data_IF_843853796853
#
_entry.id   IF_843853796853
#
_cell.length_a   1.000
_cell.length_b   1.000
_cell.length_c   1.000
_cell.angle_alpha   90.00
_cell.angle_beta   90.00
_cell.angle_gamma   90.00
#
_symmetry.space_group_name_H-M   'P 1'
#
loop_
_entity.id
_entity.type
_entity.pdbx_description
1 polymer ?
#
# COMPACT_ATOMS: atom_id res chain seq x y z
N UNK A 1 11.00 15.84 -0.21
CA UNK A 1 11.89 16.28 -0.04
C UNK A 1 12.64 17.42 1.50
N UNK A 2 11.99 18.42 0.95
CA UNK A 2 12.12 19.75 2.07
C UNK A 2 12.35 19.34 3.15
N UNK A 3 11.39 18.29 3.77
CA UNK A 3 10.66 18.03 5.15
C UNK A 3 11.63 16.31 5.65
N UNK A 4 11.63 15.74 4.53
CA UNK A 4 12.83 14.45 4.75
C UNK A 4 14.22 14.53 4.49
N UNK A 5 14.85 15.69 3.90
CA UNK A 5 15.43 16.38 4.34
C UNK A 5 16.35 16.93 6.07
N UNK A 6 15.43 17.85 6.31
CA UNK A 6 15.15 18.11 7.77
C UNK A 6 15.11 16.87 8.74
N UNK A 7 14.31 16.16 8.28
CA UNK A 7 13.97 14.81 9.59
C UNK A 7 15.80 14.03 9.31
N UNK A 8 16.17 13.64 8.48
CA UNK A 8 17.19 12.97 8.12
C UNK A 8 18.35 13.75 8.67
N UNK A 9 18.43 14.93 9.11
CA UNK A 9 19.20 15.79 9.70
C UNK A 9 19.23 16.17 11.24
N UNK A 10 18.18 16.63 11.60
CA UNK A 10 18.01 16.47 12.51
C UNK A 10 17.89 15.01 13.61
N UNK A 11 17.66 13.70 13.06
CA UNK A 11 17.89 12.52 13.39
C UNK A 11 19.22 12.14 13.59
N UNK A 12 20.16 12.05 12.47
CA UNK A 12 21.05 12.16 12.94
C UNK A 12 22.11 13.21 13.52
N UNK A 13 21.68 14.47 13.79
CA UNK A 13 22.45 15.29 15.18
C UNK A 13 21.65 14.91 16.47
N UNK A 14 20.72 14.34 16.39
CA UNK A 14 20.02 13.62 17.67
C UNK A 14 19.57 15.05 18.53
N UNK A 15 19.17 16.26 17.62
CA UNK A 15 18.56 17.31 18.10
C UNK A 15 18.39 18.32 17.20
N UNK A 16 17.62 19.65 17.65
CA UNK A 16 17.11 20.62 16.59
C UNK A 16 17.92 21.43 16.84
N UNK A 17 18.13 23.01 15.92
CA UNK A 17 18.33 24.45 16.24
C UNK A 17 16.89 24.53 16.84
N UNK A 18 17.20 25.84 17.04
CA UNK A 18 16.37 27.08 17.65
C UNK A 18 15.88 27.73 16.95
N UNK A 19 16.70 27.99 15.63
CA UNK A 19 16.75 29.04 14.84
C UNK A 19 17.08 28.65 13.35
N UNK A 20 16.12 28.67 12.26
CA UNK A 20 16.97 28.04 11.00
C UNK A 20 16.88 29.45 9.92
N UNK A 21 17.64 29.44 9.15
CA UNK A 21 17.73 30.31 8.25
C UNK A 21 17.16 29.39 7.00
N UNK A 22 16.42 30.21 6.25
CA UNK A 22 15.62 29.90 5.29
C UNK A 22 15.86 30.33 3.72
N UNK A 23 16.05 30.37 2.33
CA UNK A 23 15.26 30.79 1.17
C UNK A 23 14.46 31.04 1.13
N UNK A 24 14.13 32.05 0.35
CA UNK A 24 12.96 32.19 -0.33
C UNK A 24 12.27 31.01 -1.31
N UNK A 25 12.25 29.96 -1.06
CA UNK A 25 11.73 28.89 -2.17
C UNK A 25 10.71 28.51 -1.86
N UNK A 26 9.55 28.16 -2.75
CA UNK A 26 8.60 27.80 -3.10
C UNK A 26 8.08 26.73 -1.70
N UNK A 27 8.81 25.95 -1.61
CA UNK A 27 8.42 24.85 -0.12
C UNK A 27 8.13 25.68 0.90
N UNK A 28 9.36 26.44 1.04
CA UNK A 28 8.78 27.15 2.76
C UNK A 28 8.32 28.74 2.16
N UNK A 29 8.20 29.45 1.38
CA UNK A 29 7.62 30.60 1.63
C UNK A 29 7.00 30.36 0.51
N UNK A 30 5.37 31.17 0.36
CA UNK A 30 4.48 31.20 -0.70
C UNK A 30 4.11 32.88 -1.17
N UNK A 31 4.47 33.49 0.18
CA UNK A 31 4.29 35.13 -0.70
C UNK A 31 5.51 35.54 -0.21
N UNK A 32 6.45 36.39 -0.66
CA UNK A 32 7.59 37.55 -0.10
C UNK A 32 7.16 38.95 -0.40
N UNK A 33 6.63 39.61 0.74
CA UNK A 33 6.79 40.92 0.69
C UNK A 33 7.85 41.93 1.24
N UNK A 34 7.52 43.42 0.79
CA UNK A 34 8.74 44.28 1.13
C UNK A 34 9.42 44.03 2.38
N UNK A 35 10.76 44.40 2.70
CA UNK A 35 11.62 43.63 3.64
C UNK A 35 11.36 42.76 3.92
N UNK A 36 11.53 41.92 5.28
CA UNK A 36 11.51 40.85 5.79
C UNK A 36 10.16 39.88 6.35
N UNK A 37 8.87 40.65 5.82
CA UNK A 37 7.90 39.69 6.25
C UNK A 37 7.58 39.03 5.20
N UNK A 38 7.22 37.76 5.24
CA UNK A 38 6.48 36.38 4.47
C UNK A 38 5.52 35.88 5.04
N UNK A 39 5.10 34.83 3.64
CA UNK A 39 4.01 34.40 4.53
C UNK A 39 4.88 33.16 3.73
N UNK A 40 5.08 31.96 4.85
CA UNK A 40 5.22 30.92 4.98
C UNK A 40 4.18 29.87 4.36
N UNK A 41 4.61 28.71 3.82
CA UNK A 41 3.81 27.22 3.60
C UNK A 41 3.47 26.40 5.05
N UNK A 42 1.80 26.95 5.23
CA UNK A 42 1.17 26.32 6.37
C UNK A 42 1.74 24.71 6.68
N UNK A 43 2.34 23.95 5.69
CA UNK A 43 2.96 22.70 5.81
C UNK A 43 4.54 22.79 6.16
N UNK A 44 4.99 24.21 5.62
CA UNK A 44 6.70 24.39 6.52
C UNK A 44 6.25 24.53 7.90
N UNK A 45 5.76 25.43 7.85
CA UNK A 45 5.15 26.28 9.44
C UNK A 45 4.78 25.15 10.56
N UNK A 46 4.10 23.54 10.29
CA UNK A 46 4.20 22.79 10.89
C UNK A 46 5.06 21.83 11.18
N UNK A 47 6.26 22.24 10.07
CA UNK A 47 7.21 21.48 10.45
C UNK A 47 8.34 21.94 11.73
N UNK A 48 8.19 23.24 11.27
CA UNK A 48 8.76 24.20 11.88
C UNK A 48 8.62 24.10 13.73
N UNK A 49 7.16 23.98 13.80
CA UNK A 49 6.66 23.57 15.14
C UNK A 49 7.17 22.71 15.74
N UNK A 50 6.71 21.45 14.74
CA UNK A 50 6.81 19.91 15.61
C UNK A 50 8.09 19.85 15.87
N UNK A 51 9.40 20.70 15.48
CA UNK A 51 10.84 20.19 15.68
C UNK A 51 11.38 21.59 16.32
N UNK A 52 10.31 22.56 17.28
CA UNK A 52 10.40 23.96 17.89
C UNK A 52 11.60 24.91 17.15
N UNK A 53 11.77 24.89 16.15
CA UNK A 53 12.64 25.65 15.33
C UNK A 53 11.98 26.98 14.42
N UNK A 54 12.17 28.13 14.98
CA UNK A 54 12.01 29.38 14.49
C UNK A 54 12.70 29.70 13.11
N UNK A 55 11.46 29.92 12.13
CA UNK A 55 12.09 29.57 10.91
C UNK A 55 12.25 31.49 10.77
N UNK A 56 13.25 31.58 9.95
CA UNK A 56 14.12 33.10 9.45
C UNK A 56 13.90 32.87 7.77
N UNK A 57 13.24 33.97 6.99
CA UNK A 57 13.67 34.26 5.68
C UNK A 57 14.84 34.95 5.46
N UNK A 58 15.64 34.86 4.46
CA UNK A 58 16.74 35.73 3.85
C UNK A 58 15.69 36.28 3.25
N UNK A 59 16.38 37.51 3.40
CA UNK A 59 16.16 39.21 2.79
C UNK A 59 16.61 38.74 1.37
N UNK A 60 15.33 39.29 0.27
CA UNK A 60 15.22 39.54 -1.39
C UNK A 60 16.74 39.85 -1.65
N UNK A 61 17.24 39.44 -2.53
CA UNK A 61 18.50 39.71 -3.62
C UNK A 61 19.58 39.86 -2.26
N UNK A 62 19.55 39.00 -1.03
CA UNK A 62 20.62 39.18 -0.33
C UNK A 62 21.88 38.17 -0.30
N UNK A 63 22.03 37.60 -1.13
CA UNK A 63 23.00 36.74 -1.64
C UNK A 63 24.36 36.40 -0.36
N UNK A 64 24.22 37.88 0.22
CA UNK A 64 25.24 37.09 1.35
C UNK A 64 25.33 36.63 2.25
N UNK A 65 23.80 36.26 2.84
CA UNK A 65 23.41 35.52 3.44
C UNK A 65 23.50 34.29 3.23
N UNK A 66 23.90 33.42 2.30
CA UNK A 66 23.95 32.30 1.25
C UNK A 66 25.09 32.23 1.29
N UNK A 67 26.26 32.88 1.10
CA UNK A 67 27.78 32.65 1.06
C UNK A 67 27.98 31.52 1.36
N UNK A 68 27.54 31.23 2.82
CA UNK A 68 28.29 29.95 3.44
C UNK A 68 27.77 28.40 2.65
N UNK A 69 26.08 28.43 2.55
CA UNK A 69 25.39 27.43 1.89
C UNK A 69 25.74 26.92 0.88
N UNK A 70 26.15 28.00 0.22
CA UNK A 70 26.53 27.53 -1.61
C UNK A 70 28.37 27.40 -1.70
N UNK A 71 28.99 27.88 -0.74
CA UNK A 71 30.41 26.80 -0.54
C UNK A 71 30.27 25.60 -0.10
N UNK A 72 29.43 25.64 0.67
CA UNK A 72 29.62 23.92 1.42
C UNK A 72 29.07 23.15 0.36
N UNK A 73 27.91 23.54 -0.63
CA UNK A 73 27.69 22.85 -1.70
C UNK A 73 28.90 22.92 -2.93
N UNK A 74 29.56 23.56 -2.90
CA UNK A 74 30.44 23.63 -4.45
C UNK A 74 31.44 22.46 -3.74
N UNK A 75 31.80 22.62 -2.25
CA UNK A 75 33.06 21.65 -1.56
C UNK A 75 32.44 20.48 -1.73
N UNK A 76 31.49 20.50 -1.08
CA UNK A 76 30.78 18.42 -1.01
C UNK A 76 30.91 18.17 -2.69
N UNK A 77 30.72 19.08 -3.42
CA UNK A 77 30.48 18.21 -4.85
C UNK A 77 32.21 18.45 -5.40
N UNK A 78 32.69 19.41 -5.37
CA UNK A 78 34.36 19.14 -6.04
C UNK A 78 35.07 17.79 -4.81
N UNK A 79 35.04 17.82 -3.51
CA UNK A 79 35.38 16.96 -2.69
C UNK A 79 35.10 15.43 -3.12
N UNK A 80 33.61 15.36 -2.77
CA UNK A 80 33.12 13.91 -2.70
C UNK A 80 32.19 13.25 -4.09
N UNK A 81 32.24 14.30 -5.12
CA UNK A 81 31.83 13.40 -6.25
C UNK A 81 32.88 14.08 -7.51
N UNK A 82 33.85 14.64 -7.53
CA UNK A 82 34.55 14.35 -8.49
C UNK A 82 36.32 13.76 -8.18
N UNK A 83 36.35 12.28 -9.28
CA UNK A 83 35.58 12.34 -10.17
C UNK A 83 33.95 11.73 -9.79
N UNK A 84 33.73 11.66 -11.21
CA UNK A 84 32.19 11.46 -10.93
C UNK A 84 32.13 9.88 -10.59
N UNK A 85 31.19 9.62 -8.99
CA UNK A 85 30.77 8.57 -8.96
C UNK A 85 29.78 7.19 -9.61
N UNK A 86 29.94 6.50 -9.63
CA UNK A 86 29.01 4.95 -9.90
C UNK A 86 28.65 4.24 -8.49
N UNK A 87 27.35 3.98 -8.34
CA UNK A 87 26.90 3.66 -7.36
C UNK A 87 25.87 3.31 -8.16
N UNK A 88 25.43 1.96 -6.97
CA UNK A 88 23.76 1.01 -7.41
C UNK A 88 22.46 1.67 -7.38
N UNK A 89 22.63 2.09 -6.03
CA UNK A 89 21.07 3.01 -5.49
C UNK A 89 21.16 4.22 -4.57
N UNK A 90 20.78 4.67 -4.55
CA UNK A 90 20.69 5.88 -3.98
C UNK A 90 20.90 5.74 -2.35
N UNK A 91 20.73 4.46 -1.70
CA UNK A 91 20.78 4.46 -0.80
C UNK A 91 22.71 3.85 -0.29
N UNK A 92 22.90 3.23 -1.03
CA UNK A 92 24.30 2.87 -0.98
C UNK A 92 24.79 4.16 -1.15
N UNK A 93 24.69 5.08 -1.94
CA UNK A 93 25.04 6.85 -2.16
C UNK A 93 25.06 7.46 -0.96
N UNK A 94 24.26 7.38 -0.09
CA UNK A 94 23.89 7.99 0.73
C UNK A 94 24.76 7.83 2.38
N UNK A 95 24.64 6.37 2.23
CA UNK A 95 25.76 5.51 3.23
C UNK A 95 27.02 6.01 3.29
N UNK A 96 27.45 5.81 1.88
CA UNK A 96 29.41 6.05 1.38
C UNK A 96 29.03 7.76 1.93
N UNK A 97 28.44 8.74 1.59
CA UNK A 97 28.72 10.23 1.69
C UNK A 97 28.32 9.99 3.43
N UNK A 98 27.53 9.34 3.61
CA UNK A 98 27.53 10.11 5.59
C UNK A 98 28.88 9.95 6.16
N UNK A 99 28.98 8.31 5.68
CA UNK A 99 30.92 7.73 6.18
C UNK A 99 31.46 8.91 5.85
N UNK A 100 31.84 9.41 4.38
CA UNK A 100 32.82 10.24 3.84
C UNK A 100 32.36 11.61 4.88
N UNK A 101 31.03 12.30 5.01
CA UNK A 101 31.02 13.46 5.79
C UNK A 101 31.77 13.40 7.24
N UNK A 102 31.07 12.47 8.26
CA UNK A 102 31.76 12.14 9.39
C UNK A 102 32.94 11.97 9.62
N UNK A 103 34.03 11.22 8.23
CA UNK A 103 35.39 11.13 8.16
C UNK A 103 35.97 12.48 8.58
N UNK A 104 35.66 13.43 7.77
CA UNK A 104 36.27 14.17 6.88
C UNK A 104 36.00 15.74 8.32
N UNK A 105 34.70 15.55 9.31
CA UNK A 105 34.37 16.04 10.08
C UNK A 105 35.67 15.74 11.36
N UNK A 106 35.80 15.06 11.51
CA UNK A 106 36.66 14.15 12.42
C UNK A 106 38.20 14.12 12.31
N UNK A 107 38.23 14.56 10.44
CA UNK A 107 40.06 14.44 10.51
C UNK A 107 40.42 16.33 10.30
N UNK A 108 39.33 17.18 9.92
CA UNK A 108 39.42 18.67 9.89
C UNK A 108 39.12 19.48 10.81
N UNK A 109 39.82 20.51 11.03
CA UNK A 109 40.11 21.75 11.89
C UNK A 109 39.05 22.51 12.00
N UNK A 110 38.45 22.92 12.52
CA UNK A 110 37.51 23.90 12.53
C UNK A 110 37.75 25.22 12.05
N UNK A 111 36.87 26.02 11.46
CA UNK A 111 37.32 27.30 10.63
C UNK A 111 37.67 28.17 11.66
N UNK A 112 36.29 28.73 12.55
CA UNK A 112 37.05 29.75 13.91
C UNK A 112 37.45 29.13 15.02
N UNK A 113 37.59 27.64 15.16
CA UNK A 113 38.28 26.85 16.43
C UNK A 113 39.20 25.82 15.59
N UNK A 114 40.67 26.99 15.35
CA UNK A 114 41.60 25.79 14.68
C UNK A 114 42.05 24.72 15.65
N UNK A 115 42.09 24.82 16.72
CA UNK A 115 42.53 23.90 18.21
C UNK A 115 41.63 22.38 17.58
N UNK A 116 40.61 22.58 17.89
CA UNK A 116 39.60 21.81 17.75
C UNK A 116 39.34 21.49 16.31
N UNK A 117 38.96 19.73 15.89
CA UNK A 117 38.52 19.37 14.90
C UNK A 117 36.58 19.97 14.72
N UNK A 118 36.09 19.86 13.10
CA UNK A 118 34.69 19.89 13.44
C UNK A 118 33.74 19.06 13.80
N UNK A 119 34.39 17.98 14.01
CA UNK A 119 33.62 16.60 14.89
C UNK A 119 33.56 17.17 16.50
N UNK A 120 34.48 17.42 16.93
CA UNK A 120 34.59 17.81 18.39
C UNK A 120 34.29 19.25 18.81
N UNK A 121 33.49 20.13 17.90
CA UNK A 121 32.79 21.58 18.03
C UNK A 121 31.74 21.00 18.22
N UNK A 122 31.16 19.67 16.68
CA UNK A 122 29.87 19.42 16.75
C UNK A 122 29.23 18.60 18.38
N UNK A 123 30.00 17.68 19.08
CA UNK A 123 30.01 16.76 19.82
C UNK A 123 29.76 18.25 21.35
N UNK A 124 30.42 19.12 21.28
CA UNK A 124 30.37 20.07 22.26
C UNK A 124 28.64 20.68 22.11
N UNK A 125 28.08 21.08 20.99
CA UNK A 125 27.07 21.54 20.77
C UNK A 125 26.17 20.56 20.72
N UNK A 126 26.41 19.61 20.69
CA UNK A 126 24.97 18.69 20.92
C UNK A 126 24.07 18.67 22.08
N UNK A 127 24.76 18.95 23.23
CA UNK A 127 23.78 18.77 24.93
C UNK A 127 22.80 20.24 24.24
N UNK A 128 23.34 20.88 23.63
CA UNK A 128 22.84 22.21 23.89
C UNK A 128 21.64 22.62 22.72
N UNK A 129 21.13 21.22 21.52
CA UNK A 129 20.47 20.99 20.48
C UNK A 129 18.95 20.97 21.70
N UNK A 130 17.98 21.33 21.24
CA UNK A 130 16.82 20.83 21.42
C UNK A 130 16.34 19.61 21.07
N UNK A 131 16.23 18.48 22.02
CA UNK A 131 16.19 16.77 21.78
C UNK A 131 15.28 16.67 20.10
N UNK A 132 15.69 15.72 19.51
CA UNK A 132 14.86 15.46 18.45
C UNK A 132 13.29 14.45 18.53
N UNK A 133 12.39 15.09 18.28
CA UNK A 133 10.89 14.28 19.05
C UNK A 133 10.30 13.33 17.84
N UNK A 134 10.73 12.57 16.74
CA UNK A 134 10.83 11.92 15.91
C UNK A 134 10.17 12.75 14.84
N UNK A 135 9.94 11.60 13.79
CA UNK A 135 9.97 11.99 12.67
C UNK A 135 8.64 12.76 12.16
N UNK A 136 8.41 14.04 11.22
CA UNK A 136 7.60 14.98 11.31
C UNK A 136 7.01 13.54 9.79
N UNK A 137 5.44 14.27 9.59
CA UNK A 137 4.25 13.76 9.08
C UNK A 137 4.54 14.53 7.64
N UNK A 138 6.10 14.66 6.96
CA UNK A 138 6.20 15.18 5.64
C UNK A 138 5.70 15.05 4.62
N UNK A 139 4.33 15.62 4.17
CA UNK A 139 4.00 15.39 2.76
C UNK A 139 3.49 16.49 2.25
N UNK A 140 3.47 16.27 0.52
CA UNK A 140 2.49 17.42 0.04
C UNK A 140 1.48 16.79 -0.48
N UNK A 141 -0.11 17.62 -0.05
CA UNK A 141 -1.11 16.25 -0.67
C UNK A 141 -1.52 17.30 -1.53
N UNK A 142 -2.28 16.89 -2.52
CA UNK A 142 -2.63 17.16 -4.07
C UNK A 142 -3.37 15.94 -4.00
N UNK A 143 -5.31 17.08 -4.07
CA UNK A 143 -6.42 16.36 -4.99
C UNK A 143 -6.32 15.64 -6.42
N UNK A 144 -7.15 14.46 -6.41
CA UNK A 144 -6.60 13.69 -7.41
C UNK A 144 -8.39 13.03 -7.74
N UNK A 145 -8.68 12.64 -8.98
CA UNK A 145 -9.51 11.73 -9.33
C UNK A 145 -8.73 10.40 -9.42
N UNK A 146 -10.45 9.26 -9.25
CA UNK A 146 -9.63 7.49 -9.44
C UNK A 146 -10.61 7.67 -11.05
N UNK A 147 -9.32 7.01 -11.54
CA UNK A 147 -10.07 6.57 -13.47
C UNK A 147 -10.85 5.28 -13.10
N UNK A 148 -11.63 4.95 -14.19
CA UNK A 148 -12.33 3.87 -14.12
C UNK A 148 -11.56 2.21 -13.97
N UNK A 149 -10.10 2.76 -14.55
CA UNK A 149 -9.29 1.49 -14.51
C UNK A 149 -8.52 1.05 -13.08
N UNK A 150 -9.00 2.30 -11.73
CA UNK A 150 -8.56 2.18 -10.50
C UNK A 150 -7.64 2.66 -10.16
N UNK A 151 -6.92 3.87 -11.21
CA UNK A 151 -5.58 4.65 -10.52
C UNK A 151 -6.03 6.01 -10.60
N UNK A 152 -5.04 6.42 -10.09
CA UNK A 152 -4.76 8.12 -9.53
C UNK A 152 -3.31 8.66 -10.62
N UNK A 153 -3.11 9.46 -10.90
CA UNK A 153 -2.35 10.03 -11.92
C UNK A 153 -1.53 11.08 -10.77
N UNK A 154 -0.54 11.16 -10.92
CA UNK A 154 0.61 11.77 -9.80
C UNK A 154 2.09 11.91 -10.24
N UNK A 155 2.31 13.20 -10.55
CA UNK A 155 3.93 13.19 -10.98
C UNK A 155 4.30 12.63 -12.71
N UNK A 156 2.91 12.27 -13.16
CA UNK A 156 3.22 11.69 -14.92
C UNK A 156 2.89 10.11 -14.45
N UNK A 157 2.91 9.35 -13.37
CA UNK A 157 2.83 8.61 -13.29
C UNK A 157 1.35 7.71 -12.81
N UNK A 158 1.31 6.91 -12.84
CA UNK A 158 -0.25 5.63 -12.05
C UNK A 158 -0.10 4.94 -11.54
N UNK A 159 -0.87 5.41 -9.61
CA UNK A 159 -1.02 4.46 -8.68
C UNK A 159 -2.27 3.62 -8.63
N UNK A 160 -2.28 2.54 -8.58
CA UNK A 160 -3.43 1.58 -8.67
C UNK A 160 -4.26 1.97 -7.00
N UNK A 161 -5.54 1.90 -7.08
CA UNK A 161 -6.06 2.09 -5.59
C UNK A 161 -6.63 0.64 -5.44
N UNK A 162 -7.67 0.67 -4.51
CA UNK A 162 -9.14 -0.42 -4.06
C UNK A 162 -9.82 0.09 -4.84
N UNK A 163 -10.11 -0.92 -6.14
CA UNK A 163 -11.43 -0.78 -6.94
C UNK A 163 -12.59 -0.30 -6.06
N UNK A 164 -12.98 -0.66 -4.97
CA UNK A 164 -14.17 0.70 -4.31
C UNK A 164 -14.08 1.78 -4.16
N UNK A 165 -12.89 2.75 -4.53
CA UNK A 165 -12.54 4.22 -4.94
C UNK A 165 -13.03 4.66 -6.13
N UNK A 166 -13.42 4.18 -6.80
CA UNK A 166 -13.89 4.24 -8.16
C UNK A 166 -14.71 5.42 -7.86
N UNK A 167 -15.04 6.47 -8.81
CA UNK A 167 -16.19 7.69 -8.91
C UNK A 167 -16.00 8.32 -7.70
N UNK A 168 -15.05 8.68 -6.84
CA UNK A 168 -14.73 9.74 -5.86
C UNK A 168 -13.56 10.14 -5.91
N UNK A 169 -13.55 11.63 -5.21
CA UNK A 169 -12.43 12.27 -5.16
C UNK A 169 -11.36 11.36 -4.10
N UNK A 170 -9.90 11.99 -4.22
CA UNK A 170 -9.33 11.24 -3.67
C UNK A 170 -8.06 12.64 -3.02
N UNK A 171 -7.30 12.23 -2.21
CA UNK A 171 -6.17 13.12 -1.95
C UNK A 171 -4.90 12.14 -2.20
N UNK A 172 -4.01 12.76 -2.69
CA UNK A 172 -2.37 12.05 -3.00
C UNK A 172 -1.84 12.46 -1.81
N UNK A 173 -1.16 11.93 -1.03
CA UNK A 173 -0.26 12.68 -0.09
C UNK A 173 1.25 11.73 -0.54
N UNK A 174 2.01 12.96 -1.50
CA UNK A 174 3.20 12.33 -1.63
C UNK A 174 4.94 12.85 -0.85
N UNK A 175 4.62 11.30 -0.05
CA UNK A 175 6.35 11.78 0.39
C UNK A 175 7.39 11.57 -0.39
N UNK A 176 8.61 11.72 0.25
CA UNK A 176 10.10 11.60 -0.33
C UNK A 176 9.85 10.14 -1.16
N UNK A 177 9.52 9.22 -0.59
CA UNK A 177 10.07 7.75 -1.09
C UNK A 177 8.37 7.26 -1.54
N UNK A 178 7.58 7.22 -0.94
CA UNK A 178 5.95 6.77 -1.11
C UNK A 178 4.89 7.47 -1.61
N UNK A 179 3.94 7.04 -2.06
CA UNK A 179 2.72 7.67 -2.36
C UNK A 179 1.84 7.02 -1.40
N UNK A 180 0.87 7.76 -1.06
CA UNK A 180 -0.20 7.19 0.15
C UNK A 180 -1.60 8.34 -0.57
N UNK A 181 -2.26 7.16 -0.60
CA UNK A 181 -4.02 7.83 -1.86
C UNK A 181 -4.90 7.39 -0.31
N UNK A 182 -5.70 8.69 -0.35
CA UNK A 182 -6.69 8.35 0.83
C UNK A 182 -7.99 8.69 0.23
N UNK A 183 -8.95 8.17 0.92
CA UNK A 183 -10.33 8.56 0.55
C UNK A 183 -11.25 8.71 1.53
N UNK A 184 -11.86 10.03 1.95
CA UNK A 184 -12.66 9.94 3.31
C UNK A 184 -11.50 9.72 4.67
N UNK A 185 -10.74 10.12 4.25
CA UNK A 185 -9.19 9.42 5.73
C UNK A 185 -8.81 8.48 5.78
N UNK A 186 -9.63 7.72 4.79
CA UNK A 186 -9.36 5.80 4.95
C UNK A 186 -7.98 5.55 3.88
N UNK A 187 -6.59 4.99 4.17
CA UNK A 187 -5.56 4.68 2.54
C UNK A 187 -6.64 3.76 2.16
N UNK A 188 -6.29 4.10 0.61
CA UNK A 188 -7.17 3.62 -0.54
C UNK A 188 -5.85 3.07 -1.21
N UNK A 189 -4.85 3.39 -1.32
CA UNK A 189 -3.26 2.81 -1.65
C UNK A 189 -2.22 3.60 -1.12
N UNK A 190 -1.20 2.51 -0.74
CA UNK A 190 0.08 2.70 -0.52
C UNK A 190 1.19 2.25 -1.79
N UNK A 191 2.00 3.34 -2.20
CA UNK A 191 3.40 2.87 -3.32
C UNK A 191 4.22 3.00 -3.04
N UNK A 192 5.71 2.61 -3.69
CA UNK A 192 6.69 3.51 -3.35
C UNK A 192 6.72 4.27 -4.46
N UNK A 193 7.24 5.71 -4.58
CA UNK A 193 7.06 6.54 -5.18
C UNK A 193 8.06 6.48 -6.36
N UNK A 194 7.19 6.50 -7.74
CA UNK A 194 8.12 6.15 -9.20
C UNK A 194 8.72 7.40 -9.77
N UNK A 195 9.98 7.92 -9.81
CA UNK A 195 10.44 8.96 -10.07
C UNK A 195 10.77 9.23 -11.91
N UNK A 196 9.98 8.33 -12.34
CA UNK A 196 10.40 8.20 -13.88
C UNK A 196 9.10 9.05 -14.18
N UNK A 197 8.70 8.73 -15.92
CA UNK A 197 7.61 9.15 -16.17
C UNK A 197 6.80 8.04 -17.18
N UNK A 198 5.26 8.01 -17.22
CA UNK A 198 4.71 6.80 -18.22
C UNK A 198 4.36 5.72 -17.51
N UNK A 199 5.47 5.75 -15.64
CA UNK A 199 4.82 4.23 -14.78
C UNK A 199 3.78 4.13 -14.74
N UNK A 200 3.27 2.71 -14.33
CA UNK A 200 2.20 2.35 -14.01
C UNK A 200 2.53 1.75 -12.94
N UNK A 201 2.12 1.86 -11.58
CA UNK A 201 2.87 1.05 -10.25
C UNK A 201 1.33 0.05 -9.89
N UNK A 202 1.08 -0.90 -9.81
CA UNK A 202 0.22 -1.95 -9.57
C UNK A 202 0.04 -2.30 -8.40
N UNK A 203 -0.80 -2.63 -7.31
CA UNK A 203 -0.87 -3.71 -6.34
C UNK A 203 -2.14 -4.25 -6.87
N UNK A 204 -1.64 -5.89 -7.19
CA UNK A 204 -2.40 -6.83 -7.31
C UNK A 204 -3.57 -6.81 -6.45
N UNK A 205 -3.97 -6.78 -5.75
CA UNK A 205 -4.81 -6.53 -4.16
C UNK A 205 -5.60 -5.81 -4.35
N UNK A 206 -5.37 -4.25 -5.04
CA UNK A 206 -6.55 -3.55 -5.44
C UNK A 206 -7.67 -4.36 -6.35
N UNK A 207 -7.31 -5.06 -7.02
CA UNK A 207 -8.41 -5.48 -8.26
C UNK A 207 -8.95 -6.73 -8.02
N UNK A 208 -8.49 -7.50 -6.48
CA UNK A 208 -9.13 -8.65 -5.89
C UNK A 208 -11.44 -8.87 -6.47
N UNK A 209 -11.22 -7.08 -5.78
CA UNK A 209 -13.13 -6.59 -5.72
C UNK A 209 -13.44 -7.03 -7.57
N UNK A 210 -13.13 -6.79 -8.61
CA UNK A 210 -12.97 -6.63 -9.68
C UNK A 210 -12.66 -8.27 -9.87
N UNK A 211 -12.03 -9.00 -10.23
CA UNK A 211 -11.77 -10.33 -10.31
C UNK A 211 -13.04 -11.57 -10.28
N UNK A 212 -13.72 -10.87 -9.02
CA UNK A 212 -15.22 -11.30 -8.58
C UNK A 212 -15.76 -11.61 -9.96
N UNK A 213 -15.67 -10.20 -10.61
CA UNK A 213 -16.43 -10.32 -12.08
C UNK A 213 -16.08 -10.96 -13.29
N UNK A 214 -15.07 -10.89 -13.77
CA UNK A 214 -14.06 -11.21 -14.79
C UNK A 214 -13.11 -11.77 -14.05
N UNK A 215 -13.22 -12.71 -13.64
CA UNK A 215 -12.09 -14.00 -13.48
C UNK A 215 -11.11 -14.40 -14.76
N UNK A 216 -11.00 -14.10 -15.48
CA UNK A 216 -10.23 -14.40 -16.87
C UNK A 216 -9.42 -12.99 -17.24
N UNK A 217 -9.95 -12.16 -16.50
CA UNK A 217 -8.64 -10.95 -15.99
C UNK A 217 -7.63 -11.59 -15.37
N UNK A 218 -7.46 -12.67 -14.34
CA UNK A 218 -6.64 -13.00 -13.63
C UNK A 218 -4.84 -13.44 -14.56
N UNK A 219 -5.50 -14.00 -15.79
CA UNK A 219 -4.37 -14.38 -16.93
C UNK A 219 -3.86 -13.44 -17.24
N UNK A 220 -4.61 -11.94 -17.97
CA UNK A 220 -4.01 -11.54 -18.94
C UNK A 220 -4.18 -9.92 -18.52
N UNK A 221 -4.51 -9.41 -17.34
CA UNK A 221 -4.68 -8.30 -16.93
C UNK A 221 -3.63 -7.71 -16.20
N UNK A 222 -3.23 -6.27 -17.33
CA UNK A 222 -1.81 -6.01 -16.72
C UNK A 222 -1.05 -5.94 -15.15
N UNK A 223 -2.58 -5.60 -13.87
CA UNK A 223 -1.80 -5.66 -12.43
C UNK A 223 -1.75 -7.11 -12.33
N UNK A 224 -1.99 -8.33 -12.79
CA UNK A 224 -1.90 -9.84 -12.30
C UNK A 224 -0.34 -10.13 -13.26
N UNK A 225 0.31 -9.73 -13.87
CA UNK A 225 1.49 -10.25 -15.08
C UNK A 225 1.98 -11.03 -14.42
N UNK A 226 3.02 -9.81 -13.47
CA UNK A 226 4.25 -9.97 -12.66
C UNK A 226 3.75 -10.44 -11.15
N UNK A 227 3.17 -10.95 -10.73
CA UNK A 227 2.15 -11.00 -9.38
C UNK A 227 2.76 -12.11 -9.12
N UNK A 228 3.51 -11.69 -7.74
CA UNK A 228 4.03 -13.16 -6.88
C UNK A 228 2.97 -13.26 -6.11
N UNK A 229 2.61 -14.14 -5.79
CA UNK A 229 1.76 -14.95 -4.63
C UNK A 229 2.34 -15.41 -3.29
N UNK A 230 1.88 -15.92 -2.60
CA UNK A 230 2.37 -16.97 -1.61
C UNK A 230 2.83 -18.41 -2.29
N UNK A 231 3.59 -19.04 -1.68
CA UNK A 231 4.00 -20.10 -2.03
C UNK A 231 3.42 -21.04 -2.99
N UNK A 232 2.02 -21.40 -1.19
CA UNK A 232 1.19 -22.41 -1.90
C UNK A 232 -0.26 -21.96 -2.41
N UNK A 233 -0.49 -20.30 -2.03
CA UNK A 233 -1.34 -20.17 -2.97
C UNK A 233 -0.89 -19.88 -4.35
N UNK A 234 0.08 -19.89 -4.95
CA UNK A 234 1.09 -19.86 -6.31
C UNK A 234 1.03 -21.47 -6.77
N UNK A 235 0.84 -22.75 -5.94
CA UNK A 235 0.96 -24.00 -6.04
C UNK A 235 -0.41 -24.30 -6.54
N UNK A 236 -1.24 -23.89 -5.87
CA UNK A 236 -2.69 -24.06 -5.90
C UNK A 236 -3.46 -23.49 -7.77
N UNK A 237 -2.73 -22.09 -7.44
CA UNK A 237 -2.88 -21.56 -9.03
C UNK A 237 -2.39 -22.27 -10.24
N UNK A 238 -1.54 -22.89 -9.97
CA UNK A 238 -0.45 -23.93 -10.68
C UNK A 238 -1.80 -25.10 -11.40
N UNK A 239 -1.80 -25.42 -10.13
CA UNK A 239 -2.88 -26.77 -10.75
C UNK A 239 -4.22 -26.22 -10.87
N UNK A 240 -5.00 -25.42 -10.87
CA UNK A 240 -6.06 -24.99 -11.37
C UNK A 240 -5.95 -24.11 -12.86
N UNK A 241 -4.54 -24.11 -12.99
CA UNK A 241 -4.39 -23.37 -14.80
C UNK A 241 -4.69 -24.54 -15.64
N UNK A 242 -4.83 -25.52 -15.86
CA UNK A 242 -5.51 -26.90 -16.51
C UNK A 242 -6.89 -26.66 -16.39
N UNK A 243 -7.84 -26.26 -15.40
CA UNK A 243 -9.61 -26.25 -15.37
C UNK A 243 -10.20 -25.28 -15.83
N UNK A 244 -11.46 -25.84 -16.84
CA UNK A 244 -12.17 -24.66 -17.04
C UNK A 244 -12.96 -23.60 -16.23
N UNK A 245 -12.81 -24.02 -15.15
CA UNK A 245 -13.23 -23.06 -14.15
C UNK A 245 -12.20 -22.66 -12.58
N UNK A 246 -10.64 -23.04 -13.26
CA UNK A 246 -9.64 -22.45 -12.23
C UNK A 246 -9.71 -21.25 -11.96
N UNK A 247 -9.70 -20.28 -13.17
CA UNK A 247 -9.65 -18.82 -12.66
C UNK A 247 -10.67 -19.04 -11.46
N UNK A 248 -11.97 -18.68 -11.82
CA UNK A 248 -12.89 -18.53 -10.49
C UNK A 248 -12.60 -18.99 -9.36
N UNK A 249 -12.24 -20.35 -8.97
CA UNK A 249 -11.82 -21.05 -7.91
C UNK A 249 -10.79 -20.41 -7.11
N UNK A 250 -9.62 -20.30 -8.24
CA UNK A 250 -8.50 -18.99 -7.31
C UNK A 250 -9.22 -17.47 -7.08
N UNK A 251 -9.64 -16.99 -8.03
CA UNK A 251 -10.52 -15.59 -7.46
C UNK A 251 -11.46 -15.90 -6.21
N UNK A 252 -12.08 -17.26 -5.86
CA UNK A 252 -12.71 -17.17 -4.66
C UNK A 252 -12.01 -17.23 -3.44
N UNK A 253 -10.42 -18.27 -3.59
CA UNK A 253 -9.57 -18.26 -2.70
C UNK A 253 -9.18 -16.56 -2.32
N UNK A 254 -8.67 -15.84 -3.56
CA UNK A 254 -8.32 -14.59 -3.06
C UNK A 254 -8.88 -13.55 -2.33
N UNK A 255 -10.41 -13.58 -2.60
CA UNK A 255 -11.47 -12.61 -2.24
C UNK A 255 -11.92 -13.14 -1.06
N UNK A 256 -11.29 -14.01 -0.03
CA UNK A 256 -11.20 -14.63 1.26
C UNK A 256 -9.67 -13.66 1.71
N UNK A 257 -8.60 -13.14 1.15
CA UNK A 257 -7.56 -12.60 1.97
C UNK A 257 -8.11 -11.00 2.43
N UNK A 258 -9.59 -10.33 2.14
CA UNK A 258 -9.22 -8.91 2.62
C UNK A 258 -10.32 -9.43 4.36
N UNK A 259 -10.39 -10.60 4.15
CA UNK A 259 -11.60 -10.82 5.55
C UNK A 259 -10.75 -11.93 6.87
N UNK A 260 -10.00 -12.78 6.30
CA UNK A 260 -9.07 -13.55 6.81
C UNK A 260 -7.50 -12.58 6.66
N UNK A 261 -7.07 -12.05 6.22
CA UNK A 261 -5.90 -11.97 5.68
C UNK A 261 -4.64 -13.09 4.92
N UNK A 262 -4.13 -12.60 4.38
CA UNK A 262 -3.19 -13.14 3.63
C UNK A 262 -2.27 -14.67 4.65
N UNK A 263 -2.14 -13.95 5.50
CA UNK A 263 -1.20 -15.16 6.47
C UNK A 263 -2.32 -16.45 6.78
N UNK A 264 -3.92 -16.42 6.88
CA UNK A 264 -4.54 -17.39 7.17
C UNK A 264 -4.94 -17.99 5.89
N UNK A 265 -5.48 -17.77 4.89
CA UNK A 265 -5.44 -17.82 3.31
C UNK A 265 -4.20 -18.75 2.94
N UNK A 266 -3.19 -18.24 2.66
CA UNK A 266 -1.78 -18.69 2.69
C UNK A 266 -2.02 -20.42 3.78
N UNK A 267 -2.03 -20.04 4.82
CA UNK A 267 -2.01 -21.81 5.23
C UNK A 267 -2.90 -22.42 5.35
N UNK A 268 -4.30 -21.88 5.49
CA UNK A 268 -5.41 -22.60 4.80
C UNK A 268 -4.28 -23.81 3.27
N UNK A 269 -4.56 -22.66 2.32
CA UNK A 269 -3.51 -23.47 1.11
C UNK A 269 -2.87 -24.38 1.15
N UNK A 270 -1.61 -24.04 1.94
CA UNK A 270 -0.50 -25.04 2.59
C UNK A 270 -1.29 -26.29 3.01
N UNK A 271 -2.39 -26.72 4.22
CA UNK A 271 -3.04 -27.79 4.43
C UNK A 271 -3.61 -28.40 3.38
N UNK A 272 -4.19 -27.42 2.32
CA UNK A 272 -4.65 -28.13 1.28
C UNK A 272 -4.10 -29.17 0.09
N UNK A 273 -2.94 -28.44 0.05
CA UNK A 273 -1.88 -28.76 -0.87
C UNK A 273 -0.82 -30.08 -0.05
N UNK A 274 -1.15 -30.21 1.20
CA UNK A 274 -0.30 -30.82 2.00
C UNK A 274 -1.11 -32.27 1.89
N UNK A 275 -2.76 -31.90 1.78
CA UNK A 275 -3.39 -33.20 1.68
C UNK A 275 -3.83 -33.77 0.09
N UNK A 276 -3.19 -32.92 -0.38
CA UNK A 276 -3.46 -33.30 -2.28
C UNK A 276 -4.66 -32.80 -2.64
N UNK A 277 -5.34 -32.07 -2.29
CA UNK A 277 -6.88 -31.44 -2.59
C UNK A 277 -6.45 -29.41 -2.96
N UNK A 278 -6.78 -29.37 -4.49
CA UNK A 278 -6.48 -27.90 -5.03
C UNK A 278 -7.99 -26.84 -4.76
N UNK A 279 -8.94 -27.49 -4.71
CA UNK A 279 -10.27 -27.02 -4.83
C UNK A 279 -10.48 -25.62 -3.84
N UNK A 280 -11.31 -24.60 -4.31
CA UNK A 280 -11.63 -22.88 -3.90
C UNK A 280 -12.49 -24.18 -2.44
N UNK A 281 -13.37 -24.88 -2.87
CA UNK A 281 -14.24 -25.43 -1.19
C UNK A 281 -13.80 -25.67 -0.45
N UNK A 282 -12.84 -26.80 -0.47
CA UNK A 282 -12.10 -27.20 0.31
C UNK A 282 -11.09 -26.00 1.11
N UNK A 283 -10.58 -25.47 0.49
CA UNK A 283 -9.77 -24.12 1.30
C UNK A 283 -10.46 -23.09 2.03
N UNK A 284 -11.48 -22.77 1.79
CA UNK A 284 -12.83 -22.21 2.20
C UNK A 284 -13.39 -22.61 3.34
N UNK A 285 -13.73 -23.95 3.63
CA UNK A 285 -13.65 -24.80 4.75
C UNK A 285 -12.59 -25.52 5.72
N UNK A 286 -11.59 -25.54 5.08
CA UNK A 286 -10.42 -24.62 5.90
C UNK A 286 -10.19 -23.42 6.82
N UNK A 287 -10.37 -22.87 5.83
CA UNK A 287 -10.42 -21.50 6.81
C UNK A 287 -11.84 -21.05 7.73
N UNK A 288 -12.68 -21.46 7.53
CA UNK A 288 -13.71 -21.68 8.50
C UNK A 288 -14.00 -22.40 9.48
N UNK A 289 -13.19 -23.69 9.43
CA UNK A 289 -12.74 -24.21 10.18
C UNK A 289 -11.75 -23.88 11.51
N UNK A 290 -10.96 -23.22 10.93
CA UNK A 290 -9.76 -22.19 11.70
C UNK A 290 -10.19 -20.86 12.45
N UNK A 291 -11.50 -20.31 11.84
CA UNK A 291 -12.45 -19.43 12.71
C UNK A 291 -13.01 -20.09 13.66
N UNK A 292 -13.40 -21.15 13.67
CA UNK A 292 -14.70 -21.70 14.71
C UNK A 292 -13.82 -23.30 15.50
N UNK A 293 -12.49 -22.94 15.59
CA UNK A 293 -11.89 -24.16 15.89
C UNK A 293 -12.88 -24.93 17.72
N UNK A 294 -13.29 -24.25 18.04
CA UNK A 294 -14.12 -24.92 19.13
C UNK A 294 -14.94 -25.67 18.40
N UNK A 295 -14.64 -27.48 18.37
CA UNK A 295 -15.84 -28.32 18.04
C UNK A 295 -16.94 -28.09 18.98
N UNK A 296 -18.22 -28.36 18.18
CA UNK A 296 -19.58 -28.26 19.38
C UNK A 296 -19.36 -29.23 20.37
N UNK A 297 -19.59 -29.35 21.54
CA UNK A 297 -19.97 -30.08 22.30
C UNK A 297 -20.62 -31.13 22.07
N UNK A 298 -19.94 -32.21 22.18
CA UNK A 298 -20.04 -33.57 22.07
C UNK A 298 -21.82 -33.88 22.89
N UNK A 299 -23.25 -33.81 22.45
CA UNK A 299 -24.10 -34.21 22.67
C UNK A 299 -24.30 -35.25 23.50
N UNK A 300 -24.46 -35.39 24.21
CA UNK A 300 -24.92 -36.15 25.29
C UNK A 300 -26.18 -37.18 24.95
N UNK A 301 -26.52 -37.88 24.14
CA UNK A 301 -27.74 -38.38 24.24
C UNK A 301 -28.42 -38.92 24.98
N UNK A 302 -28.96 -38.25 25.90
CA UNK A 302 -29.34 -38.94 26.84
C UNK A 302 -30.06 -40.67 26.42
N UNK A 303 -30.11 -41.44 27.36
CA UNK A 303 -30.16 -42.83 27.16
C UNK A 303 -31.36 -43.11 26.56
N UNK A 304 -33.03 -42.37 26.75
CA UNK A 304 -33.94 -42.48 26.24
C UNK A 304 -34.13 -42.37 24.91
N UNK A 305 -33.08 -41.41 23.91
CA UNK A 305 -33.03 -41.35 22.92
C UNK A 305 -32.09 -42.00 22.42
N UNK A 306 -30.91 -42.92 22.56
CA UNK A 306 -30.24 -43.53 22.26
C UNK A 306 -30.55 -45.03 21.43
N UNK A 307 -30.34 -44.93 20.04
CA UNK A 307 -31.05 -46.14 18.87
C UNK A 307 -30.78 -47.08 19.73
N UNK A 308 -32.11 -48.08 19.69
CA UNK A 308 -31.61 -49.64 19.93
C UNK A 308 -31.01 -50.17 19.26
N UNK A 309 -31.62 -50.37 18.05
CA UNK A 309 -30.63 -50.78 17.11
C UNK A 309 -29.87 -49.61 16.67
N UNK A 310 -28.59 -50.74 15.84
CA UNK A 310 -27.06 -49.91 14.90
C UNK A 310 -27.88 -49.45 13.46
N UNK A 311 -28.22 -48.03 13.19
CA UNK A 311 -28.85 -47.88 12.30
C UNK A 311 -27.61 -48.16 10.47
N UNK A 312 -28.45 -49.41 9.96
CA UNK A 312 -27.41 -50.18 8.97
C UNK A 312 -28.27 -49.35 7.53
N UNK A 313 -26.89 -48.56 6.96
CA UNK A 313 -27.58 -47.90 6.02
C UNK A 313 -28.01 -48.79 4.75
N UNK A 314 -29.31 -49.12 4.29
CA UNK A 314 -29.47 -49.90 3.43
C UNK A 314 -29.14 -49.15 2.01
N UNK A 315 -28.17 -48.67 1.17
CA UNK A 315 -27.93 -48.06 -0.09
C UNK A 315 -29.11 -48.62 -1.33
N UNK A 316 -29.65 -49.82 -0.98
CA UNK A 316 -30.31 -50.48 -2.29
C UNK A 316 -31.40 -50.23 -2.24
N UNK A 317 -31.50 -49.48 -0.71
CA UNK A 317 -33.54 -48.84 -1.04
C UNK A 317 -33.51 -47.75 -1.71
N UNK A 318 -32.43 -47.03 -2.55
CA UNK A 318 -32.29 -45.78 -2.83
C UNK A 318 -32.17 -46.41 -4.95
N UNK A 319 -31.45 -47.37 -4.72
CA UNK A 319 -32.03 -47.75 -6.42
C UNK A 319 -33.10 -48.10 -6.93
N UNK A 320 -34.33 -48.36 -6.01
CA UNK A 320 -35.50 -48.27 -6.49
C UNK A 320 -35.80 -46.86 -7.23
N UNK A 321 -35.31 -45.88 -6.73
CA UNK A 321 -35.63 -44.60 -7.13
C UNK A 321 -35.05 -44.08 -8.40
N UNK A 322 -33.77 -44.68 -9.01
CA UNK A 322 -32.97 -44.59 -10.06
C UNK A 322 -33.94 -45.42 -10.99
N UNK A 323 -34.21 -46.14 -10.73
CA UNK A 323 -35.49 -47.36 -11.89
C UNK A 323 -36.62 -46.28 -12.54
N UNK A 324 -37.41 -45.58 -11.21
CA UNK A 324 -38.74 -44.80 -12.12
C UNK A 324 -38.09 -43.63 -12.70
N UNK A 325 -37.34 -43.10 -13.05
CA UNK A 325 -37.09 -42.22 -13.87
C UNK A 325 -36.83 -41.50 -15.47
N UNK A 326 -36.63 -43.33 -15.54
CA UNK A 326 -36.75 -43.89 -16.91
C UNK A 326 -37.86 -44.15 -17.90
N UNK A 327 -39.37 -43.94 -17.30
CA UNK A 327 -40.27 -43.76 -18.37
C UNK A 327 -41.11 -43.12 -18.02
N UNK A 328 -41.28 -42.43 -18.47
CA UNK A 328 -42.57 -41.21 -18.39
C UNK A 328 -42.35 -39.97 -19.41
N UNK A 329 -41.96 -40.22 -20.57
CA UNK A 329 -42.79 -39.51 -22.12
C UNK A 329 -44.35 -38.88 -21.34
N UNK A 330 -44.85 -38.05 -20.64
CA UNK A 330 -46.07 -37.61 -20.82
C UNK A 330 -46.48 -36.84 -21.71
N UNK A 331 -47.14 -36.71 -22.76
CA UNK A 331 -47.41 -35.94 -23.99
C UNK A 331 -48.04 -34.27 -22.90
N UNK A 332 -47.27 -33.43 -23.05
CA UNK A 332 -47.77 -32.21 -22.44
C UNK A 332 -49.01 -31.75 -23.03
N UNK A 333 -50.28 -31.83 -22.19
CA UNK A 333 -51.27 -30.70 -22.79
C UNK A 333 -50.80 -29.85 -23.19
N UNK A 334 -51.52 -29.34 -24.36
CA UNK A 334 -51.73 -27.65 -24.40
C UNK A 334 -52.57 -27.13 -24.01
N UNK A 335 -53.20 -26.15 -23.25
CA UNK A 335 -53.90 -25.47 -22.54
C UNK A 335 -54.31 -24.55 -23.68
N UNK A 336 -55.58 -24.61 -24.29
CA UNK A 336 -56.72 -24.02 -24.71
C UNK A 336 -57.28 -23.31 -23.73
N UNK A 337 -57.56 -22.10 -24.14
CA UNK A 337 -58.53 -21.13 -22.69
C UNK A 337 -57.63 -20.32 -22.31
N UNK A 338 -57.42 -18.71 -23.06
CA UNK A 338 -57.03 -17.55 -22.32
C UNK A 338 -58.51 -16.80 -23.14
N UNK A 339 -59.04 -16.01 -21.98
CA UNK A 339 -60.15 -15.06 -22.30
C UNK A 339 -59.37 -13.76 -22.86
N UNK A 340 -60.20 -13.55 -23.55
CA UNK A 340 -59.80 -12.01 -24.60
C UNK A 340 -60.51 -11.02 -23.66
N UNK A 341 -59.66 -10.28 -21.99
CA UNK A 341 -59.94 -9.21 -21.73
C UNK A 341 -59.15 -8.90 -21.11
N UNK A 342 -58.00 -8.15 -21.62
CA UNK A 342 -56.41 -7.90 -21.84
C UNK A 342 -55.41 -7.02 -22.57
N UNK A 343 -56.55 -6.47 -23.65
CA UNK A 343 -55.94 -5.73 -25.11
C UNK A 343 -55.97 -4.26 -25.19
N UNK A 344 -56.48 -3.50 -23.97
CA UNK A 344 -57.23 -1.89 -23.81
C UNK A 344 -56.80 -1.42 -22.97
N UNK A 345 -55.26 -1.65 -22.62
CA UNK A 345 -54.64 -0.82 -21.54
C UNK A 345 -53.17 -0.31 -21.99
N UNK A 346 -52.92 0.21 -23.27
CA UNK A 346 -52.03 0.72 -23.35
C UNK A 346 -51.90 1.28 -24.89
N UNK A 347 -53.08 2.08 -24.44
CA UNK A 347 -52.62 3.55 -25.62
C UNK A 347 -53.83 4.55 -24.60
N UNK A 348 -52.63 5.24 -23.99
CA UNK A 348 -53.14 6.44 -23.46
C UNK A 348 -51.90 7.31 -22.85
#
# INVERSE_FOLDING_TARGET
>A
MVFDAHDRAFAFFKGTCTRGIYDNMKTAVEAVFTGKERRYNRRFLQMCSHYLVQPVACTPASGWEKGQVENQVGLVRERFFTPRLRVKSLDELNAWLLDKCVAYAKAHRHPEEADKTIWEIFEAERPHLVPYVGRFDGFHSVPASVSKTCTVRFDNNKYSVVATAVGRPVEVHAYAERIVIRQDGVVVGEHARAFGRGQTVYDPWHYVPVLARKPGALRNGAPFKDWVLPPAMAAIRRKLKGSDDGDRQMVQILSCVPDDGLQAVEAACREAVDQGVHSAPVVINILARRRDPTPPPLLLTPTALRLTHEPVADCARYDSLRRTSRHGTHPNPRPDGQPQALRDAQRL
#
